data_IF_489719193871
#
_entry.id   IF_489719193871
#
_cell.length_a   1.000
_cell.length_b   1.000
_cell.length_c   1.000
_cell.angle_alpha   90.00
_cell.angle_beta   90.00
_cell.angle_gamma   90.00
#
_symmetry.space_group_name_H-M   'P 1'
#
loop_
_entity.id
_entity.type
_entity.pdbx_description
1 polymer ?
#
# COMPACT_ATOMS: atom_id res chain seq x y z
N UNK A 1 5.60 16.54 7.80
CA UNK A 1 5.73 14.82 7.08
C UNK A 1 7.31 14.58 7.33
N UNK A 2 7.45 13.15 8.23
CA UNK A 2 8.43 12.84 8.22
C UNK A 2 9.10 11.39 7.54
N UNK A 3 10.22 10.72 7.69
CA UNK A 3 11.05 10.57 6.48
C UNK A 3 11.81 8.97 7.55
N UNK A 4 10.98 7.94 6.60
CA UNK A 4 12.02 7.00 7.61
C UNK A 4 12.86 5.73 6.77
N UNK A 5 13.48 4.81 7.35
CA UNK A 5 14.08 3.91 5.91
C UNK A 5 13.76 2.69 6.22
N UNK A 6 13.13 2.33 5.26
CA UNK A 6 11.95 0.88 4.60
C UNK A 6 13.68 -0.79 5.23
N UNK A 7 13.41 -1.05 6.21
CA UNK A 7 14.24 -1.59 6.70
C UNK A 7 15.67 -1.44 6.64
N UNK A 8 16.17 -2.70 5.95
CA UNK A 8 18.06 -2.24 5.89
C UNK A 8 18.48 -1.57 4.02
N UNK A 9 17.66 -1.31 3.73
CA UNK A 9 17.40 -0.88 2.14
C UNK A 9 18.38 0.43 1.66
N UNK A 10 18.21 1.06 2.67
CA UNK A 10 19.27 2.08 2.70
C UNK A 10 17.75 3.63 2.08
N UNK A 11 16.87 2.96 0.95
CA UNK A 11 15.85 3.84 1.30
C UNK A 11 15.00 4.56 1.92
N UNK A 12 14.58 6.22 1.99
CA UNK A 12 14.42 6.85 2.64
C UNK A 12 12.99 7.53 2.01
N UNK A 13 12.19 7.15 2.81
CA UNK A 13 10.88 7.41 2.61
C UNK A 13 10.00 7.92 3.72
N UNK A 14 9.02 8.99 3.07
CA UNK A 14 8.08 9.90 3.78
C UNK A 14 7.29 8.90 4.10
N UNK A 15 6.71 8.98 5.62
CA UNK A 15 5.72 8.65 6.29
C UNK A 15 4.50 8.47 5.64
N UNK A 16 3.85 9.27 4.98
CA UNK A 16 2.98 9.15 3.95
C UNK A 16 3.57 8.55 2.19
N UNK A 17 2.85 7.54 1.72
CA UNK A 17 3.28 7.21 0.59
C UNK A 17 1.96 6.99 -0.11
N UNK A 18 2.26 7.99 -1.16
CA UNK A 18 0.76 7.79 -2.34
C UNK A 18 1.28 6.15 -3.58
N UNK A 19 -0.28 5.85 -2.52
CA UNK A 19 -1.02 4.13 -3.62
C UNK A 19 -1.47 4.75 -5.21
N UNK A 20 -0.80 4.43 -6.17
CA UNK A 20 -1.73 5.27 -7.16
C UNK A 20 -2.68 4.26 -8.03
N UNK A 21 -3.26 3.28 -7.06
CA UNK A 21 -4.22 2.28 -7.36
C UNK A 21 -5.76 3.02 -8.08
N UNK A 22 -5.82 4.50 -7.53
CA UNK A 22 -7.41 4.91 -7.71
C UNK A 22 -6.88 5.84 -9.27
N UNK A 23 -5.85 6.32 -9.98
CA UNK A 23 -5.32 6.26 -10.85
C UNK A 23 -6.01 5.43 -11.87
N UNK A 24 -5.84 3.58 -11.80
CA UNK A 24 -6.60 3.29 -12.58
C UNK A 24 -7.83 3.50 -12.92
N UNK A 25 -8.80 3.83 -11.94
CA UNK A 25 -9.88 4.11 -11.94
C UNK A 25 -11.18 3.05 -11.30
N UNK A 26 -10.20 2.03 -10.36
CA UNK A 26 -10.26 1.01 -9.68
C UNK A 26 -11.31 1.15 -9.11
N UNK A 27 -11.65 2.13 -8.30
CA UNK A 27 -13.48 2.23 -7.53
C UNK A 27 -14.40 3.52 -7.72
N UNK A 28 -14.30 4.31 -8.81
CA UNK A 28 -14.62 4.91 -9.75
C UNK A 28 -14.27 5.45 -10.75
N UNK A 29 -15.28 6.18 -11.89
CA UNK A 29 -14.61 6.61 -12.79
C UNK A 29 -13.26 8.12 -12.22
N UNK A 30 -12.66 8.17 -13.18
CA UNK A 30 -11.82 9.43 -13.13
C UNK A 30 -11.32 10.39 -14.28
N UNK A 31 -10.89 11.48 -13.96
CA UNK A 31 -10.46 12.20 -14.75
C UNK A 31 -8.75 12.11 -14.68
N UNK A 32 -8.11 12.21 -15.47
CA UNK A 32 -6.40 11.51 -16.62
C UNK A 32 -5.75 12.84 -15.59
N UNK A 33 -6.54 13.86 -16.49
CA UNK A 33 -5.75 15.39 -15.63
C UNK A 33 -5.73 16.14 -14.17
N UNK A 34 -6.87 15.39 -13.53
CA UNK A 34 -7.11 15.31 -12.03
C UNK A 34 -5.80 14.37 -11.92
N UNK A 35 -6.25 13.09 -12.06
CA UNK A 35 -5.22 12.09 -11.58
C UNK A 35 -3.45 12.30 -11.62
N UNK A 36 -3.77 13.15 -12.88
CA UNK A 36 -1.98 13.53 -13.06
C UNK A 36 -1.25 14.23 -12.16
N UNK A 37 -2.35 15.21 -11.68
CA UNK A 37 -2.20 16.80 -11.04
C UNK A 37 -2.29 15.99 -9.51
N UNK A 38 -2.80 14.81 -9.37
CA UNK A 38 -2.62 14.06 -7.98
C UNK A 38 -1.19 14.06 -7.70
N UNK A 39 -0.69 13.11 -8.20
CA UNK A 39 0.63 12.88 -8.39
C UNK A 39 1.61 14.16 -7.76
N UNK A 40 1.70 15.19 -9.00
CA UNK A 40 2.38 15.90 -8.52
C UNK A 40 2.01 16.92 -7.29
N UNK A 41 0.54 16.97 -7.15
CA UNK A 41 0.56 17.75 -5.33
C UNK A 41 1.03 16.55 -4.28
N UNK A 42 1.35 15.30 -4.96
CA UNK A 42 2.09 14.45 -4.00
C UNK A 42 3.42 14.87 -3.63
N UNK A 43 4.31 14.72 -4.71
CA UNK A 43 5.42 14.93 -4.33
C UNK A 43 5.87 16.21 -4.13
N UNK A 44 4.87 17.52 -4.97
CA UNK A 44 5.33 19.04 -4.55
C UNK A 44 4.74 18.65 -2.69
N UNK A 45 3.81 18.12 -1.97
CA UNK A 45 3.89 17.82 -0.34
C UNK A 45 4.63 16.72 0.24
N UNK A 46 5.91 16.65 -0.44
CA UNK A 46 6.85 15.98 0.34
C UNK A 46 6.74 14.61 0.08
N UNK A 47 5.72 13.93 -0.11
CA UNK A 47 5.69 12.32 -0.70
C UNK A 47 6.63 11.88 -1.54
N UNK A 48 7.37 11.09 -1.00
CA UNK A 48 8.49 10.70 -2.17
C UNK A 48 8.37 8.99 -2.57
N UNK A 49 7.76 8.16 -1.99
CA UNK A 49 7.38 6.98 -2.21
C UNK A 49 5.69 6.94 -2.75
N UNK A 50 5.73 6.26 -3.80
CA UNK A 50 4.99 6.06 -4.98
C UNK A 50 4.81 4.18 -5.12
N UNK A 51 3.58 3.93 -4.94
CA UNK A 51 3.16 2.50 -4.79
C UNK A 51 2.30 2.22 -6.24
N UNK A 52 2.49 1.40 -6.86
CA UNK A 52 1.84 1.06 -8.14
C UNK A 52 1.24 -0.56 -8.66
N UNK A 53 0.68 -0.99 -9.26
CA UNK A 53 0.57 -2.19 -9.71
C UNK A 53 0.32 -2.32 -11.60
N UNK A 54 0.81 -3.66 -11.85
CA UNK A 54 -0.18 -3.68 -13.50
C UNK A 54 -1.16 -4.17 -13.25
N UNK A 55 -1.97 -4.69 -11.87
CA UNK A 55 -3.18 -5.38 -11.95
C UNK A 55 -4.09 -3.82 -11.86
N UNK A 56 -3.91 -2.79 -11.40
CA UNK A 56 -4.80 -1.48 -10.92
C UNK A 56 -5.24 -1.18 -12.17
N UNK A 57 -6.55 -0.86 -12.19
CA UNK A 57 -7.20 -1.12 -13.50
C UNK A 57 -6.85 -1.62 -15.01
N UNK A 58 -6.28 -2.67 -15.02
CA UNK A 58 -5.77 -3.12 -16.19
C UNK A 58 -4.84 -2.42 -16.94
N UNK A 59 -3.51 -1.94 -16.02
CA UNK A 59 -2.59 -1.47 -16.66
C UNK A 59 -2.24 -0.01 -16.33
N UNK A 60 -3.85 0.61 -16.62
CA UNK A 60 -4.29 2.11 -16.33
C UNK A 60 -3.32 2.85 -15.66
N UNK A 61 -3.52 2.50 -14.39
CA UNK A 61 -2.55 2.82 -13.10
C UNK A 61 -0.98 3.38 -13.51
N UNK A 62 -0.64 2.50 -13.73
CA UNK A 62 0.91 2.27 -14.74
C UNK A 62 0.81 3.49 -15.91
N UNK A 63 0.37 3.18 -16.66
CA UNK A 63 -0.16 4.34 -17.75
C UNK A 63 -0.16 5.89 -17.41
N UNK A 64 -1.04 6.15 -16.48
CA UNK A 64 -1.27 7.24 -15.89
C UNK A 64 -0.32 7.91 -14.94
N UNK A 65 0.75 7.18 -14.20
CA UNK A 65 1.52 7.48 -13.48
C UNK A 65 2.49 7.91 -14.39
N UNK A 66 2.93 6.93 -15.08
CA UNK A 66 4.14 7.49 -16.34
C UNK A 66 4.29 8.66 -17.00
N UNK A 67 3.14 9.48 -17.38
CA UNK A 67 2.41 10.00 -17.88
C UNK A 67 3.14 11.32 -16.97
N UNK A 68 2.28 11.23 -15.73
CA UNK A 68 3.12 12.19 -14.31
C UNK A 68 4.18 12.20 -13.79
N UNK A 69 4.67 11.02 -14.15
CA UNK A 69 6.10 11.18 -13.71
C UNK A 69 7.47 11.57 -14.85
N UNK A 70 6.95 12.05 -15.89
CA UNK A 70 7.86 12.66 -17.03
C UNK A 70 8.52 13.87 -16.77
N UNK A 71 7.44 14.56 -15.88
CA UNK A 71 7.83 15.92 -15.69
C UNK A 71 7.92 16.39 -14.16
N UNK A 72 8.56 15.07 -13.54
CA UNK A 72 9.17 14.64 -11.71
C UNK A 72 10.54 14.21 -12.04
N UNK A 73 11.21 14.88 -11.52
CA UNK A 73 12.80 14.78 -11.28
C UNK A 73 12.53 13.14 -10.94
N UNK A 74 13.84 12.28 -11.64
CA UNK A 74 13.89 10.93 -10.72
C UNK A 74 14.21 10.72 -9.30
N UNK A 75 15.32 11.50 -8.99
CA UNK A 75 15.71 11.93 -7.40
C UNK A 75 14.71 12.67 -6.60
N UNK A 76 13.48 12.50 -7.18
CA UNK A 76 12.17 13.16 -5.73
C UNK A 76 11.46 12.00 -5.32
N UNK A 77 11.30 10.63 -6.15
CA UNK A 77 10.36 9.74 -5.84
C UNK A 77 11.50 8.49 -6.10
N UNK A 78 10.98 7.46 -4.68
CA UNK A 78 10.93 6.07 -4.79
C UNK A 78 10.14 5.48 -5.32
N UNK A 79 10.38 4.53 -5.98
CA UNK A 79 8.91 3.59 -7.40
C UNK A 79 9.19 2.20 -6.77
N UNK A 80 7.45 1.91 -6.64
CA UNK A 80 7.39 0.55 -6.24
C UNK A 80 6.62 0.29 -7.32
N UNK A 81 6.68 -1.12 -8.07
CA UNK A 81 5.09 -1.55 -8.50
C UNK A 81 5.40 -3.37 -7.91
N UNK A 82 4.66 -4.08 -8.96
CA UNK A 82 4.46 -5.47 -8.97
C UNK A 82 4.21 -6.67 -9.99
N UNK A 83 4.92 -7.78 -9.55
CA UNK A 83 4.38 -8.85 -10.42
C UNK A 83 3.65 -10.03 -9.91
N UNK A 84 2.72 -10.59 -10.29
CA UNK A 84 2.39 -11.80 -10.03
C UNK A 84 1.03 -11.79 -10.15
N UNK A 85 0.53 -10.48 -9.84
CA UNK A 85 -1.82 -10.25 -10.46
C UNK A 85 -1.32 -9.18 -11.41
N UNK A 86 -2.23 -9.72 -12.10
CA UNK A 86 -2.46 -8.71 -13.79
C UNK A 86 -3.94 -8.54 -14.16
N UNK A 87 -3.87 -8.01 -15.05
CA UNK A 87 -5.07 -7.64 -15.70
C UNK A 87 -5.41 -6.99 -17.09
N UNK A 88 -5.73 -7.15 -17.65
CA UNK A 88 -5.81 -7.35 -19.42
C UNK A 88 -7.34 -7.70 -19.93
N UNK A 89 -7.43 -6.33 -20.58
CA UNK A 89 -9.07 -6.50 -21.39
C UNK A 89 -9.89 -6.55 -20.38
N UNK A 90 -10.07 -6.13 -19.21
CA UNK A 90 -11.09 -6.36 -18.14
C UNK A 90 -10.86 -8.07 -17.20
N UNK A 91 -9.96 -8.64 -18.11
CA UNK A 91 -10.11 -9.47 -17.16
C UNK A 91 -8.47 -9.45 -16.18
N UNK A 92 -9.08 -10.57 -14.82
CA UNK A 92 -7.80 -10.61 -14.12
C UNK A 92 -7.28 -12.22 -14.62
N UNK A 93 -5.83 -11.82 -13.89
CA UNK A 93 -4.74 -13.37 -14.36
C UNK A 93 -3.94 -13.18 -13.30
N UNK A 94 -3.55 -14.35 -12.97
CA UNK A 94 -2.50 -14.18 -12.13
C UNK A 94 -1.29 -15.70 -12.56
N UNK A 95 -0.01 -15.17 -12.17
CA UNK A 95 1.02 -15.50 -13.10
C UNK A 95 2.06 -15.55 -12.75
N UNK A 96 2.28 -16.15 -11.50
CA UNK A 96 4.13 -16.30 -10.36
C UNK A 96 5.18 -17.02 -11.47
N UNK A 97 5.36 -17.44 -12.71
CA UNK A 97 6.19 -17.63 -13.18
C UNK A 97 7.41 -17.03 -13.46
N UNK A 98 8.87 -17.49 -13.28
CA UNK A 98 9.84 -16.77 -13.11
C UNK A 98 10.13 -16.22 -14.42
N UNK A 99 9.73 -16.83 -15.69
CA UNK A 99 9.69 -16.19 -16.92
C UNK A 99 8.62 -14.45 -16.70
N UNK A 100 7.59 -15.11 -16.61
CA UNK A 100 6.22 -13.86 -16.40
C UNK A 100 6.82 -12.87 -16.11
N UNK A 101 6.99 -12.99 -14.60
CA UNK A 101 7.47 -12.00 -13.32
C UNK A 101 8.74 -10.63 -14.33
N UNK A 102 9.98 -11.25 -14.59
CA UNK A 102 10.57 -11.06 -15.45
C UNK A 102 10.09 -10.15 -16.61
N UNK A 103 9.66 -10.30 -17.55
CA UNK A 103 8.80 -9.86 -18.36
C UNK A 103 8.05 -8.58 -18.30
N UNK A 104 7.16 -8.68 -17.04
CA UNK A 104 6.32 -7.50 -16.33
C UNK A 104 7.22 -6.56 -15.98
N UNK A 105 8.44 -6.54 -15.40
CA UNK A 105 8.94 -5.91 -14.89
C UNK A 105 8.99 -4.69 -15.79
N UNK A 106 9.89 -5.43 -17.40
CA UNK A 106 10.41 -4.47 -18.27
C UNK A 106 9.09 -3.78 -19.13
N UNK A 107 7.94 -4.73 -18.96
CA UNK A 107 6.82 -3.69 -19.46
C UNK A 107 6.19 -2.56 -18.58
N UNK A 108 6.33 -3.19 -17.18
CA UNK A 108 6.05 -1.97 -16.17
C UNK A 108 6.95 -0.94 -16.23
N UNK A 109 8.52 -1.04 -16.65
CA UNK A 109 9.31 0.38 -16.91
C UNK A 109 8.65 0.90 -18.07
N UNK A 110 8.52 0.03 -18.60
CA UNK A 110 7.90 0.98 -20.39
C UNK A 110 6.45 1.74 -20.06
N UNK A 111 5.48 0.92 -19.27
CA UNK A 111 4.41 2.11 -18.89
C UNK A 111 5.10 2.90 -18.16
N UNK A 112 5.46 3.11 -17.18
CA UNK A 112 6.19 4.20 -16.04
C UNK A 112 7.06 5.05 -16.24
N UNK A 113 7.47 4.83 -18.05
CA UNK A 113 8.80 5.78 -18.43
C UNK A 113 9.76 5.91 -17.83
N UNK A 114 10.35 4.72 -16.94
CA UNK A 114 11.95 4.84 -16.00
C UNK A 114 12.36 3.62 -16.76
N UNK A 115 13.72 3.57 -16.34
CA UNK A 115 15.05 2.88 -16.29
C UNK A 115 15.34 2.02 -15.38
N UNK A 116 14.39 2.33 -14.04
CA UNK A 116 14.85 1.88 -13.09
C UNK A 116 14.01 1.63 -12.03
N UNK A 117 13.64 0.69 -11.39
CA UNK A 117 12.42 0.50 -10.47
C UNK A 117 13.15 0.18 -8.76
N UNK A 118 13.28 1.20 -8.05
CA UNK A 118 13.39 1.14 -6.26
C UNK A 118 12.85 -0.28 -5.83
N UNK A 119 11.66 -0.57 -5.73
CA UNK A 119 11.55 -1.72 -4.97
C UNK A 119 10.49 -2.59 -6.17
N UNK A 120 10.88 -3.80 -6.32
CA UNK A 120 10.08 -4.56 -6.90
C UNK A 120 8.99 -5.37 -5.84
N UNK A 121 7.48 -5.36 -6.17
CA UNK A 121 6.75 -6.81 -5.09
C UNK A 121 6.44 -8.03 -5.91
N UNK A 122 6.17 -8.77 -4.97
CA UNK A 122 5.33 -10.38 -5.52
C UNK A 122 4.01 -9.75 -4.88
N UNK A 123 3.05 -9.76 -5.76
CA UNK A 123 1.60 -8.96 -5.66
C UNK A 123 0.92 -10.03 -4.35
N UNK A 124 0.42 -9.84 -3.58
CA UNK A 124 -0.64 -10.40 -3.03
C UNK A 124 -0.69 -12.13 -3.00
N UNK A 125 0.65 -12.76 -2.07
CA UNK A 125 1.28 -14.00 -2.71
C UNK A 125 0.07 -15.42 -1.90
N UNK A 126 -1.00 -14.49 -1.22
CA UNK A 126 -2.30 -15.34 -0.87
C UNK A 126 -2.79 -16.29 -2.36
N UNK A 127 -2.72 -15.58 -3.32
CA UNK A 127 -2.92 -16.13 -4.48
C UNK A 127 -2.77 -16.80 -5.41
N UNK A 128 -1.15 -16.78 -5.33
CA UNK A 128 -0.23 -18.05 -5.39
C UNK A 128 -0.09 -19.01 -5.04
N UNK A 129 0.76 -19.96 -5.47
CA UNK A 129 1.38 -21.34 -4.48
C UNK A 129 2.64 -20.61 -3.88
N UNK A 130 2.49 -20.02 -2.95
CA UNK A 130 3.73 -19.70 -1.77
C UNK A 130 4.85 -20.90 -2.26
N UNK A 131 5.05 -22.13 -2.72
CA UNK A 131 6.21 -22.48 -2.82
C UNK A 131 6.81 -22.12 -4.33
N UNK A 132 6.02 -21.84 -5.16
CA UNK A 132 6.08 -21.03 -6.59
C UNK A 132 6.69 -19.50 -6.43
N UNK A 133 6.05 -18.70 -5.35
CA UNK A 133 6.75 -18.21 -4.76
C UNK A 133 7.88 -17.98 -4.57
N UNK A 134 8.85 -18.88 -3.41
CA UNK A 134 9.86 -19.30 -3.32
C UNK A 134 10.69 -19.57 -4.10
N UNK A 135 10.25 -20.61 -4.83
CA UNK A 135 11.59 -21.44 -5.94
C UNK A 135 11.58 -21.02 -7.02
N UNK A 136 10.65 -19.62 -8.11
CA UNK A 136 10.51 -19.00 -8.91
C UNK A 136 10.68 -17.95 -8.85
N UNK A 137 9.56 -17.18 -8.28
CA UNK A 137 9.34 -15.64 -8.53
C UNK A 137 10.83 -15.05 -8.47
N UNK A 138 10.80 -15.42 -6.59
CA UNK A 138 11.86 -14.39 -6.01
C UNK A 138 12.89 -14.70 -6.38
N UNK A 139 13.44 -16.00 -6.97
CA UNK A 139 14.99 -15.67 -7.34
C UNK A 139 15.01 -14.93 -9.07
N UNK A 140 14.05 -15.14 -9.36
CA UNK A 140 13.89 -14.44 -10.77
C UNK A 140 14.06 -12.68 -10.69
N UNK A 141 13.27 -12.27 -9.43
CA UNK A 141 13.61 -11.10 -9.25
C UNK A 141 15.23 -10.41 -8.62
N UNK A 142 15.50 -11.31 -7.71
CA UNK A 142 16.73 -11.28 -7.29
C UNK A 142 17.90 -11.24 -8.05
N UNK A 143 17.61 -12.06 -9.67
CA UNK A 143 18.54 -12.27 -10.92
C UNK A 143 18.21 -10.60 -11.23
N UNK A 144 17.01 -10.14 -11.71
CA UNK A 144 17.29 -8.48 -11.69
C UNK A 144 17.82 -7.70 -10.99
N UNK A 145 17.52 -7.92 -9.83
CA UNK A 145 18.57 -7.12 -8.73
C UNK A 145 19.68 -7.01 -9.23
N UNK A 146 20.29 -8.45 -9.54
CA UNK A 146 22.17 -8.60 -9.56
C UNK A 146 22.29 -7.84 -10.66
N UNK A 147 21.38 -7.69 -11.34
CA UNK A 147 21.41 -6.91 -12.52
C UNK A 147 21.41 -5.60 -12.84
N UNK A 148 21.00 -4.76 -11.94
CA UNK A 148 20.86 -3.71 -11.78
C UNK A 148 19.93 -2.82 -12.36
N UNK A 149 18.69 -3.99 -12.54
CA UNK A 149 17.13 -3.15 -13.31
C UNK A 149 16.37 -2.83 -11.96
N UNK A 150 16.17 -3.51 -11.03
CA UNK A 150 15.73 -3.66 -9.98
C UNK A 150 16.16 -3.21 -8.71
N UNK A 151 16.09 -2.19 -7.65
CA UNK A 151 17.17 -2.08 -6.52
C UNK A 151 17.03 -3.03 -5.31
N UNK A 152 15.55 -3.50 -4.86
CA UNK A 152 15.08 -4.25 -3.79
C UNK A 152 13.95 -5.01 -4.18
N UNK A 153 13.81 -5.91 -3.34
CA UNK A 153 12.66 -7.23 -3.59
C UNK A 153 11.85 -7.41 -2.32
N UNK A 154 10.64 -7.12 -2.74
CA UNK A 154 9.68 -7.08 -1.51
C UNK A 154 8.62 -7.99 -1.77
N UNK A 155 7.54 -8.48 -1.07
CA UNK A 155 6.17 -9.39 -0.86
C UNK A 155 5.18 -8.30 -0.74
N UNK A 156 3.83 -8.97 -1.03
CA UNK A 156 2.38 -8.06 -0.21
C UNK A 156 1.51 -8.94 -0.01
N UNK A 157 0.37 -9.02 0.76
CA UNK A 157 -0.58 -9.78 1.39
C UNK A 157 -1.36 -9.25 2.04
N UNK A 158 -2.52 -9.40 2.25
CA UNK A 158 -3.00 -9.21 3.30
C UNK A 158 -3.63 -10.31 4.68
N UNK A 159 -2.80 -11.08 4.64
CA UNK A 159 -2.60 -12.06 5.38
C UNK A 159 -1.19 -12.42 6.08
N UNK A 160 -0.91 -11.88 7.23
CA UNK A 160 0.40 -11.54 7.76
C UNK A 160 1.27 -12.47 7.63
N UNK A 161 0.29 -13.73 7.81
CA UNK A 161 1.04 -15.02 7.89
C UNK A 161 1.42 -15.86 7.07
N UNK A 162 1.39 -15.35 5.59
CA UNK A 162 1.87 -15.82 4.10
C UNK A 162 2.84 -15.28 3.90
N UNK A 163 2.59 -13.58 4.28
CA UNK A 163 4.29 -13.27 4.21
C UNK A 163 5.52 -13.60 5.62
N UNK A 164 5.05 -14.12 6.46
CA UNK A 164 5.80 -14.70 7.05
C UNK A 164 6.62 -16.18 7.21
N UNK A 165 5.49 -16.50 6.23
CA UNK A 165 5.74 -18.18 5.48
C UNK A 165 6.85 -18.33 4.51
N UNK A 166 6.42 -17.34 3.35
CA UNK A 166 7.60 -16.77 2.51
C UNK A 166 8.77 -16.57 2.96
N UNK A 167 8.92 -15.96 3.82
CA UNK A 167 10.36 -15.04 4.34
C UNK A 167 10.87 -16.29 5.12
N UNK A 168 10.41 -16.97 6.08
CA UNK A 168 10.79 -18.32 6.11
C UNK A 168 11.40 -19.65 5.31
N UNK A 169 11.20 -19.45 4.00
CA UNK A 169 11.22 -20.33 3.17
C UNK A 169 12.23 -20.09 2.06
N UNK A 170 12.50 -18.67 2.36
CA UNK A 170 13.27 -17.63 1.13
C UNK A 170 14.62 -17.90 1.66
N UNK A 171 15.51 -17.40 1.02
CA UNK A 171 17.10 -17.76 1.70
C UNK A 171 16.92 -16.27 2.19
N UNK A 172 18.01 -15.83 2.99
CA UNK A 172 17.90 -14.42 4.17
C UNK A 172 18.14 -13.63 3.38
N UNK A 173 18.05 -12.35 3.24
CA UNK A 173 18.05 -10.90 2.33
C UNK A 173 17.29 -11.46 0.89
N UNK A 174 16.63 -11.90 0.83
CA UNK A 174 15.75 -12.14 -0.69
C UNK A 174 14.59 -11.53 -0.49
N UNK A 175 14.30 -11.45 0.19
CA UNK A 175 12.57 -10.66 0.74
C UNK A 175 13.19 -9.43 1.62
N UNK A 176 13.22 -7.96 1.15
CA UNK A 176 13.24 -6.64 2.26
C UNK A 176 13.03 -5.70 2.83
N UNK A 177 11.44 -6.37 1.98
CA UNK A 177 10.75 -5.22 2.28
C UNK A 177 8.75 -6.20 2.47
N UNK A 178 8.33 -5.84 3.47
CA UNK A 178 6.55 -6.23 2.89
C UNK A 178 5.75 -5.50 2.71
N UNK A 179 4.52 -5.41 2.55
CA UNK A 179 3.72 -4.48 2.34
C UNK A 179 2.44 -4.97 2.62
N UNK A 180 1.77 -4.58 4.03
CA UNK A 180 0.46 -5.67 4.45
C UNK A 180 -0.75 -4.28 4.35
N UNK A 181 -1.86 -4.73 4.27
CA UNK A 181 -3.08 -3.81 3.92
C UNK A 181 -3.90 -4.02 5.17
N UNK A 182 -4.64 -3.30 5.41
CA UNK A 182 -5.98 -3.32 6.47
C UNK A 182 -5.79 -3.76 7.53
N UNK A 183 -4.36 -3.86 8.19
CA UNK A 183 -3.48 -4.44 9.48
C UNK A 183 -3.24 -3.98 10.58
N UNK A 184 -3.37 -2.44 10.05
CA UNK A 184 -2.73 -1.25 11.06
C UNK A 184 -3.19 0.15 10.84
N UNK A 185 -5.03 -0.59 11.28
CA UNK A 185 -5.63 0.83 11.04
C UNK A 185 -6.44 1.30 12.35
N UNK A 186 -7.49 2.15 12.77
CA UNK A 186 -8.00 2.35 13.72
C UNK A 186 -8.82 0.46 14.29
N UNK A 187 -9.46 0.16 13.25
CA UNK A 187 -10.11 -1.15 13.71
C UNK A 187 -9.32 -2.56 13.58
N UNK A 188 -8.52 -2.44 13.36
CA UNK A 188 -7.81 -3.82 13.16
C UNK A 188 -5.96 -3.19 13.48
N UNK A 189 -5.01 -4.53 13.94
CA UNK A 189 -3.54 -3.50 15.10
C UNK A 189 -2.92 -5.38 14.37
N UNK A 190 -2.96 -6.08 13.66
CA UNK A 190 -2.76 -7.18 13.46
C UNK A 190 -0.96 -7.51 13.85
N UNK A 191 -0.90 -6.70 12.27
CA UNK A 191 0.28 -6.08 11.75
C UNK A 191 1.61 -5.93 13.15
N UNK A 192 0.46 -5.72 14.31
CA UNK A 192 1.72 -5.17 15.56
C UNK A 192 2.28 -6.25 15.83
N UNK A 193 1.66 -7.66 15.97
CA UNK A 193 2.12 -9.06 16.33
C UNK A 193 3.27 -9.10 15.48
N UNK A 194 3.97 -9.26 14.33
CA UNK A 194 4.74 -9.51 13.67
C UNK A 194 5.99 -8.01 13.13
N UNK A 195 5.82 -7.61 13.62
CA UNK A 195 6.79 -6.49 14.03
C UNK A 195 8.22 -7.08 14.33
N UNK A 196 8.24 -7.53 15.32
CA UNK A 196 9.68 -8.03 16.00
C UNK A 196 10.37 -8.92 15.16
N UNK A 197 9.26 -10.15 14.32
CA UNK A 197 9.96 -11.03 13.14
C UNK A 197 10.52 -10.20 12.14
N UNK A 198 9.68 -9.08 11.63
CA UNK A 198 10.50 -8.71 10.42
C UNK A 198 11.37 -7.43 10.58
N UNK A 199 11.58 -6.80 12.31
CA UNK A 199 12.48 -6.25 12.55
C UNK A 199 14.15 -7.08 12.98
N UNK A 200 13.96 -8.45 13.75
CA UNK A 200 15.02 -8.86 13.66
C UNK A 200 15.76 -9.46 12.45
N UNK A 201 15.04 -9.33 11.30
CA UNK A 201 15.56 -9.55 9.66
C UNK A 201 16.05 -8.56 9.23
N UNK A 202 15.69 -7.42 9.56
CA UNK A 202 16.08 -6.08 8.81
C UNK A 202 15.02 -5.69 7.71
N UNK A 203 13.97 -6.35 7.77
CA UNK A 203 12.62 -6.27 6.35
C UNK A 203 12.16 -4.91 6.69
N UNK A 204 11.80 -4.15 5.84
CA UNK A 204 11.05 -2.96 6.25
C UNK A 204 9.18 -3.33 6.14
N UNK A 205 8.63 -2.60 7.13
CA UNK A 205 7.13 -2.65 6.52
C UNK A 205 6.42 -1.08 6.23
N UNK A 206 5.65 -1.71 5.31
CA UNK A 206 5.05 -0.81 4.20
C UNK A 206 3.74 -1.19 5.06
N UNK A 207 2.60 -0.13 5.15
CA UNK A 207 1.36 -0.35 5.89
C UNK A 207 0.33 0.15 4.57
N UNK A 208 -0.64 -0.33 4.29
CA UNK A 208 -1.81 0.23 3.02
C UNK A 208 -2.89 0.32 3.85
N UNK A 209 -4.17 0.98 2.53
CA UNK A 209 -5.56 1.13 3.16
C UNK A 209 -5.76 1.54 4.26
N UNK A 210 -5.39 2.73 4.85
CA UNK A 210 -5.50 3.66 6.26
C UNK A 210 -6.73 3.55 6.82
N UNK A 211 -7.94 3.86 5.81
CA UNK A 211 -9.05 3.76 5.62
C UNK A 211 -9.75 2.45 5.98
N UNK A 212 -9.23 1.42 6.35
CA UNK A 212 -9.91 0.09 6.08
C UNK A 212 -10.93 0.07 4.79
N UNK A 213 -10.39 0.33 3.55
CA UNK A 213 -11.44 0.04 1.91
C UNK A 213 -12.59 0.74 2.83
N UNK A 214 -12.20 1.75 2.86
CA UNK A 214 -13.88 2.94 3.40
C UNK A 214 -14.59 2.95 4.33
N UNK A 215 -14.42 1.34 5.49
CA UNK A 215 -14.93 1.69 6.57
C UNK A 215 -14.85 2.62 7.40
N UNK A 216 -13.38 3.14 7.62
CA UNK A 216 -13.26 4.41 8.48
C UNK A 216 -14.01 5.42 7.58
N UNK A 217 -14.40 6.06 6.85
CA UNK A 217 -14.76 6.79 6.53
C UNK A 217 -16.43 7.62 6.56
N UNK A 218 -17.07 8.78 6.90
CA UNK A 218 -18.47 9.18 6.47
C UNK A 218 -19.49 8.29 5.59
N UNK A 219 -18.86 7.92 4.47
CA UNK A 219 -19.15 7.26 3.40
C UNK A 219 -19.71 5.58 3.33
N UNK A 220 -18.83 5.71 4.37
CA UNK A 220 -18.78 4.05 4.73
C UNK A 220 -17.84 3.06 3.80
N UNK A 221 -18.04 1.57 3.57
CA UNK A 221 -17.18 0.92 2.65
C UNK A 221 -18.30 0.43 1.65
N UNK A 222 -17.60 -0.01 0.36
CA UNK A 222 -18.28 0.19 -0.75
C UNK A 222 -19.47 -0.90 -0.10
N UNK A 223 -20.14 -1.57 -1.69
CA UNK A 223 -20.59 -3.09 -1.42
C UNK A 223 -20.37 -4.26 -1.49
N UNK A 224 -19.52 -3.93 -2.33
CA UNK A 224 -18.31 -5.24 -2.91
C UNK A 224 -17.28 -5.51 -1.43
N UNK A 225 -17.56 -4.92 -0.35
CA UNK A 225 -16.38 -4.59 0.78
C UNK A 225 -16.84 -6.67 1.53
N UNK A 226 -15.41 -6.95 1.57
CA UNK A 226 -16.28 -8.14 2.74
C UNK A 226 -16.53 -8.46 4.03
N UNK A 227 -16.12 -7.09 4.71
CA UNK A 227 -16.72 -6.96 6.15
C UNK A 227 -18.04 -7.48 6.65
N UNK A 228 -18.09 -7.82 7.59
CA UNK A 228 -19.51 -8.32 8.44
C UNK A 228 -20.66 -6.97 8.44
N UNK A 229 -21.50 -7.24 8.30
CA UNK A 229 -22.74 -5.97 8.83
C UNK A 229 -22.53 -5.43 10.35
N UNK A 230 -22.05 -6.11 11.29
CA UNK A 230 -21.79 -6.25 12.51
C UNK A 230 -20.58 -4.49 12.27
N UNK A 231 -19.03 -5.19 11.81
CA UNK A 231 -18.17 -4.50 11.62
C UNK A 231 -18.72 -2.92 11.08
N UNK A 232 -19.30 -3.58 9.37
CA UNK A 232 -19.86 -2.05 9.07
C UNK A 232 -20.36 -1.13 9.91
N UNK A 233 -21.55 -1.21 10.72
CA UNK A 233 -22.03 -0.83 11.66
C UNK A 233 -21.61 -0.34 12.96
N UNK A 234 -20.77 -0.45 12.95
CA UNK A 234 -19.62 -0.26 14.68
C UNK A 234 -18.63 0.82 13.63
N UNK A 235 -18.13 0.65 12.82
CA UNK A 235 -17.18 1.36 12.13
C UNK A 235 -18.08 2.75 11.33
N UNK A 236 -19.46 2.87 11.27
CA UNK A 236 -20.68 3.71 10.80
C UNK A 236 -20.29 4.40 11.93
N UNK A 237 -20.75 3.53 13.25
CA UNK A 237 -20.69 4.16 14.60
C UNK A 237 -19.95 5.08 15.33
N UNK A 238 -18.76 4.60 14.96
CA UNK A 238 -17.85 5.15 15.55
C UNK A 238 -17.13 6.52 14.54
N UNK A 239 -18.04 6.41 13.39
CA UNK A 239 -17.60 7.50 12.17
C UNK A 239 -18.76 8.67 12.49
N UNK A 240 -19.96 8.47 12.97
CA UNK A 240 -20.72 9.37 13.47
C UNK A 240 -19.88 10.30 14.69
N UNK A 241 -19.98 9.11 15.59
CA UNK A 241 -19.42 9.89 16.37
C UNK A 241 -18.26 11.08 16.59
N UNK A 242 -16.90 11.07 15.39
CA UNK A 242 -15.76 11.50 14.92
C UNK A 242 -16.77 13.01 14.77
N UNK A 243 -17.50 12.54 13.99
CA UNK A 243 -18.23 14.07 13.17
C UNK A 243 -18.72 15.19 13.82
N UNK A 244 -19.89 14.12 15.15
CA UNK A 244 -20.10 15.04 16.10
C UNK A 244 -19.28 15.94 17.27
N UNK A 245 -18.11 15.17 17.24
CA UNK A 245 -17.07 15.92 17.80
C UNK A 245 -16.33 16.97 16.70
N UNK A 246 -16.47 17.10 15.38
CA UNK A 246 -15.92 18.11 14.30
C UNK A 246 -14.25 17.11 14.10
N UNK A 247 -14.48 15.93 14.35
CA UNK A 247 -13.13 15.52 13.98
C UNK A 247 -13.33 14.42 12.83
N UNK A 248 -13.32 14.35 11.56
CA UNK A 248 -13.53 13.97 10.71
C UNK A 248 -12.72 12.38 10.83
N UNK A 249 -13.59 11.46 10.60
CA UNK A 249 -13.05 9.65 11.49
C UNK A 249 -11.90 9.37 9.99
N UNK A 250 -11.85 10.56 9.01
CA UNK A 250 -10.93 9.89 7.88
C UNK A 250 -9.31 10.74 8.52
N UNK A 251 -9.50 11.83 8.94
CA UNK A 251 -8.46 12.22 9.50
C UNK A 251 -7.80 11.48 10.69
N UNK A 252 -8.85 10.90 11.30
CA UNK A 252 -8.25 10.16 12.32
C UNK A 252 -7.47 8.81 12.25
N UNK A 253 -7.90 8.50 11.23
CA UNK A 253 -7.06 7.07 10.48
C UNK A 253 -6.46 7.07 9.95
N UNK A 254 -5.90 8.45 9.17
CA UNK A 254 -4.49 8.16 8.38
C UNK A 254 -3.60 8.60 9.67
N UNK A 255 -3.84 9.39 10.64
CA UNK A 255 -2.99 9.74 11.23
C UNK A 255 -2.60 9.02 12.53
N UNK A 256 -3.40 7.96 12.61
CA UNK A 256 -2.99 7.05 13.62
C UNK A 256 -2.12 5.76 12.89
N UNK A 257 -2.54 5.28 11.15
CA UNK A 257 -1.90 4.46 10.29
C UNK A 257 -0.49 5.25 10.12
N UNK A 258 -0.53 6.56 10.06
CA UNK A 258 0.94 7.15 9.96
C UNK A 258 1.81 6.96 11.35
N UNK A 259 1.50 6.79 12.82
CA UNK A 259 1.92 7.04 13.81
C UNK A 259 2.97 6.53 14.22
N UNK A 260 2.86 5.08 13.76
CA UNK A 260 3.95 4.24 13.94
C UNK A 260 5.42 4.31 13.46
N UNK A 261 5.92 5.24 13.26
CA UNK A 261 7.22 5.27 12.85
C UNK A 261 8.79 4.59 12.95
N UNK A 262 8.31 3.93 14.22
CA UNK A 262 9.36 2.88 14.29
C UNK A 262 9.52 1.92 13.89
N UNK A 263 7.93 1.04 13.14
CA UNK A 263 7.67 -0.09 12.93
C UNK A 263 7.83 -0.09 11.50
N UNK A 264 6.57 0.81 11.21
CA UNK A 264 6.30 0.99 9.75
C UNK A 264 7.17 2.66 8.96
N UNK A 265 7.62 2.22 8.05
CA UNK A 265 8.13 2.91 6.99
C UNK A 265 7.43 4.04 6.32
N UNK A 266 6.42 3.49 6.10
CA UNK A 266 5.25 4.48 5.21
C UNK A 266 3.94 4.25 4.92
N UNK A 267 2.87 4.84 5.03
CA UNK A 267 1.46 4.12 5.09
C UNK A 267 1.03 5.06 3.93
N UNK A 268 0.59 3.81 3.29
CA UNK A 268 0.18 4.14 1.48
C UNK A 268 -1.27 4.54 1.28
N UNK A 269 -1.59 5.44 1.18
CA UNK A 269 -3.27 6.12 0.86
C UNK A 269 -3.20 5.83 -0.58
N UNK A 270 -4.77 6.52 -1.70
CA UNK A 270 -4.87 6.36 -2.64
C UNK A 270 -5.69 7.26 -2.89
N UNK A 271 -5.22 8.37 -3.82
CA UNK A 271 -6.60 9.34 -4.70
C UNK A 271 -6.01 9.76 -5.52
N UNK A 272 -7.11 9.59 -6.76
CA UNK A 272 -6.88 10.71 -7.74
C UNK A 272 -7.42 11.86 -8.05
N UNK A 273 -7.81 12.35 -6.78
CA UNK A 273 -8.29 13.78 -6.43
C UNK A 273 -7.06 14.67 -6.05
N UNK A 274 -6.34 15.83 -6.29
CA UNK A 274 -5.57 16.22 -6.08
C UNK A 274 -5.64 17.40 -4.50
N UNK A 275 -7.39 17.49 -3.95
CA UNK A 275 -7.69 18.43 -3.09
C UNK A 275 -7.52 17.21 -1.96
N UNK A 276 -7.92 16.25 -2.30
CA UNK A 276 -7.79 14.89 -1.15
C UNK A 276 -6.42 14.67 -0.90
N UNK A 277 -5.05 14.69 -2.01
CA UNK A 277 -4.07 14.06 -1.41
C UNK A 277 -3.78 15.77 -0.77
N UNK A 278 -3.89 16.64 -0.91
CA UNK A 278 -3.68 17.97 -0.16
C UNK A 278 -4.21 17.58 1.23
N UNK A 279 -5.92 17.15 1.49
CA UNK A 279 -5.97 17.30 2.84
C UNK A 279 -5.00 16.03 3.74
N UNK A 280 -5.12 15.26 2.88
CA UNK A 280 -4.13 13.94 3.32
C UNK A 280 -2.97 14.66 4.64
N UNK A 281 -2.58 15.34 3.49
CA UNK A 281 -0.73 15.97 3.75
C UNK A 281 -1.29 16.79 4.89
N UNK A 282 -1.75 17.42 4.75
CA UNK A 282 -2.29 18.62 6.18
C UNK A 282 -2.90 17.69 7.07
N UNK A 283 -3.31 16.23 7.02
CA UNK A 283 -3.62 15.71 7.89
C UNK A 283 -2.78 15.23 9.09
N UNK A 284 -1.48 14.68 8.22
CA UNK A 284 -0.74 13.63 8.40
C UNK A 284 0.43 14.70 9.74
N UNK A 285 0.30 16.01 9.06
CA UNK A 285 1.19 17.21 9.98
C UNK A 285 0.54 18.03 10.77
N UNK A 286 -0.56 17.43 11.34
CA UNK A 286 -1.24 17.70 12.58
C UNK A 286 -1.43 16.85 13.82
N UNK A 287 -1.29 17.25 14.94
CA UNK A 287 -1.11 16.40 16.24
C UNK A 287 -2.19 15.49 16.38
N UNK A 288 -2.36 13.90 16.50
CA UNK A 288 -3.17 12.84 16.49
C UNK A 288 -4.08 13.30 17.48
N UNK A 289 -5.35 13.09 17.86
CA UNK A 289 -5.99 12.96 19.32
C UNK A 289 -6.14 11.41 19.94
N UNK A 290 -5.07 11.64 20.80
CA UNK A 290 -5.06 10.11 21.13
C UNK A 290 -6.43 9.47 22.19
N UNK A 291 -6.91 10.05 22.76
CA UNK A 291 -8.59 10.12 23.20
C UNK A 291 -9.21 9.58 22.72
N UNK A 292 -9.53 10.65 21.40
CA UNK A 292 -10.48 10.22 20.63
C UNK A 292 -9.92 8.84 19.41
N UNK A 293 -8.79 8.48 19.88
CA UNK A 293 -8.36 6.94 19.32
C UNK A 293 -8.76 6.13 20.27
N UNK A 294 -8.78 6.08 21.54
CA UNK A 294 -9.05 5.19 22.39
C UNK A 294 -10.83 5.37 22.31
N UNK A 295 -11.50 6.21 22.18
CA UNK A 295 -13.45 6.53 22.31
C UNK A 295 -13.50 5.67 21.19
N UNK A 296 -12.95 5.82 19.58
CA UNK A 296 -13.13 5.45 18.55
C UNK A 296 -12.85 3.62 19.01
N UNK A 297 -11.87 3.35 19.63
CA UNK A 297 -11.60 1.99 19.81
C UNK A 297 -12.77 1.24 20.81
N UNK A 298 -13.09 2.05 21.61
CA UNK A 298 -14.31 1.69 22.23
C UNK A 298 -15.34 1.24 21.80
N UNK A 299 -16.06 2.18 20.94
CA UNK A 299 -16.93 2.27 20.11
C UNK A 299 -17.33 1.00 19.44
N UNK A 300 -15.65 0.79 18.56
CA UNK A 300 -15.74 -0.15 17.80
C UNK A 300 -15.67 -1.73 18.30
N UNK A 301 -15.63 -2.00 19.61
CA UNK A 301 -15.69 -2.96 20.65
C UNK A 301 -15.25 -3.83 20.24
N UNK A 302 -16.19 -4.96 20.25
CA UNK A 302 -16.02 -6.23 19.79
C UNK A 302 -15.63 -6.89 18.71
N UNK A 303 -15.83 -5.39 17.88
CA UNK A 303 -15.79 -5.89 16.40
C UNK A 303 -14.38 -5.24 15.78
N UNK A 304 -13.55 -4.91 16.83
CA UNK A 304 -12.00 -5.09 16.65
C UNK A 304 -11.19 -5.66 16.13
N UNK A 305 -10.45 -5.90 15.20
CA UNK A 305 -9.42 -7.31 14.87
C UNK A 305 -10.64 -8.26 14.12
N UNK A 306 -11.73 -8.05 13.59
CA UNK A 306 -12.42 -9.06 12.86
C UNK A 306 -11.81 -8.56 11.47
N UNK A 307 -11.83 -9.58 10.77
CA UNK A 307 -11.10 -10.11 9.56
C UNK A 307 -11.71 -10.81 8.05
N UNK A 308 -11.87 -10.25 7.16
CA UNK A 308 -12.03 -11.03 6.53
C UNK A 308 -10.40 -12.29 5.51
N UNK A 309 -11.40 -12.19 4.53
CA UNK A 309 -9.78 -12.64 3.49
C UNK A 309 -10.30 -12.29 2.02
N UNK A 310 -9.20 -11.73 1.21
CA UNK A 310 -9.05 -11.30 -0.33
C UNK A 310 -10.47 -12.33 -0.88
N UNK A 311 -11.42 -11.87 -1.88
CA UNK A 311 -12.33 -13.35 -2.74
C UNK A 311 -12.31 -13.02 -3.83
#
# INVERSE_FOLDING_TARGET
MQYNEIGKTGMKVSNLGFGASSLGGVFHGIREDEAIQAVHTAVDGGINFIDVSPYYGHLKAETVLGKALKDIKRDRYVLSTKVGRYGKDGVNYWDYSAKRAKESVYESMERLNVDFIDLINVHDVEFANLQQVVDETLPALVELRKEGVVGHVGITDLQPENLKWVIEHSEEGTVESVLNFCHYCLNDNLLTEYFDFFEKRGIGVINASPFSMGLLSMRGAPDWHPATEALREACAKAARYCDEQGYPIDKLAIQYSTSCNDHIATTLFSSANPKNVQKNIEYVNEPIDLQLVDKVKEIIGDQMGVRWKNS
#
